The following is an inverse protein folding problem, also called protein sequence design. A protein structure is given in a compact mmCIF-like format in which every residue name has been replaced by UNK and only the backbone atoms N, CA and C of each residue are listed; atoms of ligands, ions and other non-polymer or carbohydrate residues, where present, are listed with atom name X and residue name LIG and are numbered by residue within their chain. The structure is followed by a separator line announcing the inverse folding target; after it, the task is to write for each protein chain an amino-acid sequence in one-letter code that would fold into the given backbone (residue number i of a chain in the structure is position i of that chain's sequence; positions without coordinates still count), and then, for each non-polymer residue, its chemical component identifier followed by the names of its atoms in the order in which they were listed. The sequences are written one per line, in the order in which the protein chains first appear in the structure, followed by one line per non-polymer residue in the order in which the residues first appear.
data_IF_210367887303
#
_entry.id   IF_210367887303
#
_cell.length_a   1.000
_cell.length_b   1.000
_cell.length_c   1.000
_cell.angle_alpha   90.00
_cell.angle_beta   90.00
_cell.angle_gamma   90.00
#
_symmetry.space_group_name_H-M   'P 1'
#
loop_
_entity.id
_entity.type
_entity.pdbx_description
1 polymer ?
#
# COMPACT_ATOMS: atom_id res chain seq x y z
N UNK A 1 1.95 -1.99 20.45
CA UNK A 1 0.72 -1.37 20.00
C UNK A 1 0.80 -1.44 18.39
N UNK A 2 -0.04 -1.96 17.70
CA UNK A 2 -0.39 -2.03 16.41
C UNK A 2 -1.66 -0.86 16.33
N UNK A 3 -1.04 0.25 15.27
CA UNK A 3 -2.24 1.01 14.79
C UNK A 3 -2.90 0.21 14.02
N UNK A 4 -4.08 -0.26 14.19
CA UNK A 4 -5.18 -0.51 13.53
C UNK A 4 -5.62 0.68 12.33
N UNK A 5 -5.42 0.26 10.85
CA UNK A 5 -5.19 0.80 10.41
C UNK A 5 -6.94 1.40 9.77
N UNK A 6 -7.96 1.96 10.43
CA UNK A 6 -8.74 2.27 11.21
C UNK A 6 -9.30 3.63 10.64
N UNK A 7 -8.30 4.68 10.53
CA UNK A 7 -8.53 6.12 10.96
C UNK A 7 -7.53 6.83 9.47
N UNK A 8 -7.93 7.43 8.70
CA UNK A 8 -7.39 7.86 7.60
C UNK A 8 -6.31 9.26 8.33
N UNK A 9 -6.84 9.81 9.18
CA UNK A 9 -5.80 11.03 10.01
C UNK A 9 -4.63 10.07 10.33
N UNK A 10 -5.05 9.39 10.76
CA UNK A 10 -3.36 9.13 11.56
C UNK A 10 -2.28 8.63 9.94
N UNK A 11 -3.10 7.68 9.39
CA UNK A 11 -2.52 6.98 8.28
C UNK A 11 -1.54 8.22 7.21
N UNK A 12 -2.53 9.63 7.26
CA UNK A 12 -2.24 10.14 6.59
C UNK A 12 -0.86 11.16 6.99
N UNK A 13 -1.08 11.34 8.63
CA UNK A 13 -0.20 11.96 9.64
C UNK A 13 1.14 10.96 9.81
N UNK A 14 1.02 9.81 9.83
CA UNK A 14 2.37 9.29 9.69
C UNK A 14 3.01 8.94 8.12
N UNK A 15 2.17 8.78 6.90
CA UNK A 15 2.93 9.28 5.72
C UNK A 15 3.71 10.66 5.37
N UNK A 16 3.09 11.74 5.96
CA UNK A 16 3.36 12.70 5.99
C UNK A 16 5.16 13.17 6.59
N UNK A 17 4.84 11.91 7.87
CA UNK A 17 6.13 11.88 8.71
C UNK A 17 7.36 11.80 7.73
N UNK A 18 7.02 10.58 6.81
CA UNK A 18 8.08 9.67 6.63
C UNK A 18 8.55 10.46 5.38
N UNK A 19 7.92 10.76 4.75
CA UNK A 19 7.84 11.90 2.80
C UNK A 19 8.33 13.64 3.08
N UNK A 20 9.22 14.03 2.36
CA UNK A 20 9.72 15.32 2.54
C UNK A 20 7.86 16.01 1.71
N UNK A 21 8.27 17.34 1.92
CA UNK A 21 6.38 17.71 1.40
C UNK A 21 6.29 18.32 0.16
N UNK A 22 7.67 18.31 -0.70
CA UNK A 22 7.55 18.72 -1.93
C UNK A 22 7.35 17.36 -2.54
N UNK A 23 7.63 16.06 -2.12
CA UNK A 23 7.19 14.53 -2.71
C UNK A 23 5.53 14.35 -2.50
N UNK A 24 4.99 15.67 -1.88
CA UNK A 24 3.33 14.89 -1.65
C UNK A 24 2.59 14.71 -2.82
N UNK A 25 2.48 15.53 -3.33
CA UNK A 25 1.64 15.30 -4.94
C UNK A 25 1.96 14.59 -5.46
N UNK A 26 3.13 14.23 -6.00
CA UNK A 26 3.76 13.21 -6.91
C UNK A 26 3.86 12.01 -5.90
N UNK A 27 3.83 11.79 -4.84
CA UNK A 27 3.64 10.40 -3.90
C UNK A 27 2.52 10.02 -4.44
N UNK A 28 1.34 10.86 -3.91
CA UNK A 28 -0.05 10.98 -3.58
C UNK A 28 -0.50 10.07 -4.82
N UNK A 29 -0.40 10.62 -6.23
CA UNK A 29 -0.39 10.26 -7.67
C UNK A 29 0.01 8.67 -8.00
N UNK A 30 1.07 8.64 -7.66
CA UNK A 30 2.09 7.47 -7.61
C UNK A 30 0.81 6.41 -6.78
N UNK A 31 0.57 6.73 -5.67
CA UNK A 31 0.21 5.93 -5.10
C UNK A 31 -1.42 5.19 -5.35
N UNK A 32 -2.01 6.04 -5.92
CA UNK A 32 -3.02 6.20 -6.72
C UNK A 32 -3.31 5.29 -7.77
N UNK A 33 -2.24 5.76 -8.82
CA UNK A 33 -2.06 4.56 -9.78
C UNK A 33 -1.88 3.74 -9.81
N UNK A 34 -0.70 3.35 -8.96
CA UNK A 34 -0.30 1.72 -8.50
C UNK A 34 -1.83 1.01 -7.68
N UNK A 35 -1.84 1.52 -7.05
CA UNK A 35 -3.18 1.03 -6.60
C UNK A 35 -4.28 0.14 -7.77
N UNK A 36 -4.95 1.37 -8.69
CA UNK A 36 -5.62 1.04 -10.15
C UNK A 36 -4.96 0.09 -10.67
N UNK A 37 -3.18 -0.18 -10.92
CA UNK A 37 -3.13 -0.73 -12.10
C UNK A 37 -2.38 -2.54 -11.41
N UNK A 38 -1.91 -2.08 -9.85
CA UNK A 38 -1.22 -3.28 -9.84
C UNK A 38 -1.88 -3.90 -8.38
N UNK A 39 -2.60 -2.70 -7.94
CA UNK A 39 -2.68 -3.95 -6.62
C UNK A 39 -4.57 -3.38 -6.15
N UNK A 40 -5.35 -3.81 -7.25
CA UNK A 40 -7.28 -3.03 -7.32
C UNK A 40 -7.63 -4.00 -6.25
N UNK A 41 -8.60 -3.39 -5.33
CA UNK A 41 -9.75 -3.81 -4.64
C UNK A 41 -10.39 -5.50 -4.91
N UNK A 42 -10.22 -5.26 -6.12
CA UNK A 42 -11.10 -6.82 -6.90
C UNK A 42 -10.36 -6.87 -7.77
N UNK A 43 -10.08 -8.50 -7.78
CA UNK A 43 -9.45 -9.31 -9.21
C UNK A 43 -8.10 -8.90 -9.06
N UNK A 44 -7.33 -8.76 -7.85
CA UNK A 44 -5.93 -8.83 -7.56
C UNK A 44 -5.14 -9.64 -7.40
N UNK A 45 -4.22 -9.83 -7.94
CA UNK A 45 -3.03 -10.80 -8.85
C UNK A 45 -2.03 -10.40 -8.17
N UNK A 46 -1.29 -11.49 -7.32
CA UNK A 46 -0.10 -11.18 -6.77
C UNK A 46 1.00 -10.66 -7.58
N UNK A 47 1.05 -11.67 -8.72
CA UNK A 47 1.74 -11.54 -9.95
C UNK A 47 1.99 -10.18 -10.61
N UNK A 48 1.04 -9.38 -10.32
CA UNK A 48 1.07 -7.93 -10.94
C UNK A 48 1.81 -6.97 -9.70
N UNK A 49 1.41 -7.41 -8.51
CA UNK A 49 1.68 -6.40 -7.30
C UNK A 49 2.73 -6.56 -6.62
N UNK A 50 3.79 -6.09 -7.35
CA UNK A 50 5.38 -5.57 -7.02
C UNK A 50 5.44 -5.93 -5.19
N UNK A 51 4.47 -4.88 -4.55
CA UNK A 51 5.14 -4.48 -3.74
C UNK A 51 4.31 -5.38 -2.43
N UNK A 52 3.15 -6.30 -2.93
CA UNK A 52 2.54 -7.35 -1.98
C UNK A 52 3.83 -8.37 -1.95
N UNK A 53 3.99 -8.36 -3.47
CA UNK A 53 5.35 -9.54 -3.77
C UNK A 53 6.31 -9.69 -2.95
N UNK A 54 7.15 -8.36 -2.87
CA UNK A 54 8.32 -8.50 -2.13
C UNK A 54 8.06 -7.90 -0.57
N UNK A 55 7.35 -7.12 0.05
CA UNK A 55 7.22 -6.75 1.24
C UNK A 55 5.52 -6.99 2.23
N UNK A 56 4.82 -7.91 1.53
CA UNK A 56 3.23 -8.05 1.98
C UNK A 56 3.66 -9.03 3.25
N UNK A 57 2.96 -9.19 4.13
CA UNK A 57 2.33 -9.96 5.60
C UNK A 57 2.49 -11.30 4.54
N UNK A 58 3.23 -12.33 5.41
CA UNK A 58 3.67 -13.25 5.28
C UNK A 58 2.13 -14.33 5.59
N UNK A 59 1.25 -14.14 6.00
CA UNK A 59 -0.06 -14.66 6.10
C UNK A 59 -0.74 -14.66 4.63
N UNK A 60 -0.89 -13.55 4.18
CA UNK A 60 -1.35 -13.19 2.90
C UNK A 60 -0.98 -13.84 1.68
N UNK A 61 0.98 -14.04 1.59
CA UNK A 61 1.72 -14.83 0.71
C UNK A 61 1.58 -16.40 0.72
N UNK A 62 0.94 -16.49 1.73
CA UNK A 62 0.79 -18.16 2.20
C UNK A 62 -0.88 -18.51 1.65
N UNK A 63 -1.38 -17.42 2.22
CA UNK A 63 -2.87 -18.03 1.28
C UNK A 63 -2.74 -18.52 -0.49
N UNK A 64 -1.64 -17.06 -0.84
CA UNK A 64 -2.12 -16.86 -2.38
C UNK A 64 -0.97 -18.14 -3.08
N UNK A 65 0.18 -19.12 -2.60
CA UNK A 65 1.12 -20.44 -2.56
C UNK A 65 0.30 -21.68 -2.45
N UNK A 66 -0.56 -21.40 -1.96
CA UNK A 66 -1.72 -22.47 -1.50
C UNK A 66 -2.06 -22.91 -2.33
#
# INVERSE_FOLDING_TARGET
NRASGKNVIQTRKDAQRLFPKELWNKLHLQIIYYGREYSPARGWNLDKDNITKTIGRKSVLNQYKK
#
